data_IF_239317688190
#
_entry.id   IF_239317688190
#
_cell.length_a   1.000
_cell.length_b   1.000
_cell.length_c   1.000
_cell.angle_alpha   90.00
_cell.angle_beta   90.00
_cell.angle_gamma   90.00
#
_symmetry.space_group_name_H-M   'P 1'
#
loop_
_entity.id
_entity.type
_entity.pdbx_description
1 polymer ?
#
# COMPACT_ATOMS: atom_id res chain seq x y z
N UNK A 1 -13.74 42.63 -32.01
CA UNK A 1 -14.98 41.98 -32.53
C UNK A 1 -14.61 40.53 -32.90
N UNK A 2 -14.86 39.52 -32.05
CA UNK A 2 -15.01 38.44 -32.46
C UNK A 2 -15.45 38.17 -33.66
N UNK A 3 -14.81 38.74 -34.93
CA UNK A 3 -15.51 37.78 -35.86
C UNK A 3 -15.24 36.09 -36.76
N UNK A 4 -14.47 35.60 -35.66
CA UNK A 4 -14.21 34.11 -35.64
C UNK A 4 -15.28 33.20 -35.36
N UNK A 5 -16.29 34.15 -34.19
CA UNK A 5 -17.42 33.21 -33.88
C UNK A 5 -18.21 32.97 -35.31
N UNK A 6 -18.52 33.91 -35.97
CA UNK A 6 -19.39 34.44 -37.28
C UNK A 6 -19.02 33.13 -38.28
N UNK A 7 -17.69 32.60 -38.02
CA UNK A 7 -17.60 31.45 -39.30
C UNK A 7 -17.67 30.28 -38.82
N UNK A 8 -18.69 30.39 -37.71
CA UNK A 8 -18.76 28.64 -37.60
C UNK A 8 -20.56 28.70 -37.37
N UNK A 9 -21.08 29.33 -37.66
CA UNK A 9 -22.42 29.57 -37.29
C UNK A 9 -23.62 29.46 -38.75
N UNK A 10 -24.90 29.11 -38.48
CA UNK A 10 -25.53 29.35 -39.64
C UNK A 10 -26.58 29.72 -39.68
N UNK A 11 -26.56 30.58 -40.46
CA UNK A 11 -27.92 31.88 -40.34
C UNK A 11 -29.17 31.40 -41.26
N UNK A 12 -29.98 31.76 -40.85
CA UNK A 12 -31.64 32.05 -41.25
C UNK A 12 -31.44 33.53 -42.20
N UNK A 13 -31.85 33.59 -43.00
CA UNK A 13 -31.86 35.23 -43.19
C UNK A 13 -33.13 35.62 -44.43
N UNK A 14 -34.07 36.27 -43.77
CA UNK A 14 -35.40 36.40 -44.47
C UNK A 14 -35.96 37.87 -44.89
N UNK A 15 -36.04 38.00 -46.02
CA UNK A 15 -36.42 39.16 -46.71
C UNK A 15 -37.07 39.40 -48.07
N UNK A 16 -38.10 39.99 -48.30
CA UNK A 16 -38.95 39.87 -49.23
C UNK A 16 -38.70 40.42 -51.15
N UNK A 17 -38.03 41.16 -50.71
CA UNK A 17 -37.28 42.16 -51.63
C UNK A 17 -36.36 41.02 -52.51
N UNK A 18 -36.72 40.69 -53.46
CA UNK A 18 -35.13 39.76 -54.17
C UNK A 18 -34.58 40.30 -54.34
N UNK A 19 -33.69 41.74 -54.72
CA UNK A 19 -32.49 42.57 -54.69
C UNK A 19 -32.01 42.42 -53.89
N UNK A 20 -32.38 42.60 -52.59
CA UNK A 20 -31.58 42.76 -51.28
C UNK A 20 -31.37 42.03 -50.48
N UNK A 21 -32.56 40.85 -50.87
CA UNK A 21 -32.27 39.47 -50.19
C UNK A 21 -30.74 38.17 -50.93
N UNK A 22 -30.20 38.48 -52.15
CA UNK A 22 -30.04 38.34 -52.24
C UNK A 22 -28.65 38.56 -52.47
N UNK A 23 -28.32 39.82 -52.50
CA UNK A 23 -27.59 41.25 -51.96
C UNK A 23 -26.56 40.95 -50.60
N UNK A 24 -27.52 40.81 -49.76
CA UNK A 24 -27.55 40.55 -48.52
C UNK A 24 -27.53 39.37 -47.88
N UNK A 25 -27.94 38.23 -48.49
CA UNK A 25 -27.48 37.09 -48.60
C UNK A 25 -26.37 36.74 -48.53
N UNK A 26 -25.79 36.73 -50.09
CA UNK A 26 -24.43 36.34 -50.87
C UNK A 26 -23.37 37.23 -49.61
N UNK A 27 -23.55 38.45 -49.40
CA UNK A 27 -22.90 39.15 -47.82
C UNK A 27 -22.60 38.26 -47.00
N UNK A 28 -23.50 37.96 -46.06
CA UNK A 28 -23.19 37.18 -45.23
C UNK A 28 -22.58 35.79 -45.95
N UNK A 29 -23.14 35.42 -46.50
CA UNK A 29 -22.55 33.53 -46.48
C UNK A 29 -20.81 34.24 -46.40
N UNK A 30 -20.12 35.13 -47.11
CA UNK A 30 -19.10 35.25 -46.87
C UNK A 30 -18.20 35.64 -45.70
N UNK A 31 -19.42 36.03 -44.65
CA UNK A 31 -18.38 35.64 -43.36
C UNK A 31 -18.90 34.49 -42.63
N UNK A 32 -19.98 34.07 -42.63
CA UNK A 32 -20.49 32.96 -41.89
C UNK A 32 -20.11 31.20 -42.70
N UNK A 33 -20.65 30.02 -41.85
CA UNK A 33 -20.16 28.80 -42.30
C UNK A 33 -21.75 28.89 -43.47
N UNK A 34 -22.74 29.12 -43.32
CA UNK A 34 -23.41 28.56 -44.65
C UNK A 34 -24.72 29.69 -43.84
N UNK A 35 -25.77 30.19 -44.90
CA UNK A 35 -26.85 31.13 -44.94
C UNK A 35 -27.86 30.13 -45.42
N UNK A 36 -29.10 30.13 -44.81
CA UNK A 36 -30.29 29.94 -45.54
C UNK A 36 -31.08 31.01 -45.77
N UNK A 37 -31.65 31.67 -47.22
CA UNK A 37 -32.60 32.29 -47.55
C UNK A 37 -34.00 31.98 -47.81
N UNK A 38 -34.71 32.93 -47.00
CA UNK A 38 -36.28 32.47 -47.51
C UNK A 38 -36.93 33.98 -47.96
N UNK A 39 -37.87 34.02 -48.72
CA UNK A 39 -39.00 35.06 -49.34
C UNK A 39 -39.83 35.54 -48.67
N UNK A 40 -40.09 34.58 -47.22
CA UNK A 40 -41.28 35.19 -46.08
C UNK A 40 -41.28 34.22 -45.33
N UNK A 41 -42.11 34.94 -44.24
CA UNK A 41 -41.83 34.24 -42.99
C UNK A 41 -42.29 32.75 -42.67
N UNK A 42 -43.22 32.88 -43.77
CA UNK A 42 -43.68 31.42 -43.69
C UNK A 42 -42.74 30.33 -44.99
N UNK A 43 -41.97 30.53 -45.25
CA UNK A 43 -41.22 29.58 -46.08
C UNK A 43 -39.83 29.92 -45.08
N UNK A 44 -39.78 30.84 -44.17
CA UNK A 44 -38.78 30.49 -43.08
C UNK A 44 -38.78 30.05 -42.03
N UNK A 45 -40.12 29.93 -41.79
CA UNK A 45 -40.33 29.11 -40.66
C UNK A 45 -39.96 27.20 -41.19
N UNK A 46 -40.95 27.07 -42.47
CA UNK A 46 -40.49 25.91 -42.84
C UNK A 46 -38.72 25.27 -42.82
N UNK A 47 -37.74 26.29 -43.85
CA UNK A 47 -36.33 26.48 -43.39
C UNK A 47 -36.26 26.10 -42.44
N UNK A 48 -36.48 26.58 -41.41
CA UNK A 48 -35.65 26.40 -39.93
C UNK A 48 -36.56 24.77 -39.09
N UNK A 49 -37.73 24.30 -39.73
CA UNK A 49 -37.98 23.05 -39.51
C UNK A 49 -37.08 22.36 -40.22
N UNK A 50 -36.80 22.29 -41.05
CA UNK A 50 -35.91 21.59 -42.27
C UNK A 50 -34.40 21.79 -41.93
N UNK A 51 -33.84 22.43 -40.85
CA UNK A 51 -32.29 22.95 -40.60
C UNK A 51 -32.58 23.36 -39.38
N UNK A 52 -32.91 22.73 -38.50
CA UNK A 52 -32.12 22.78 -36.73
C UNK A 52 -31.49 22.96 -36.26
N UNK A 53 -30.00 22.80 -37.30
CA UNK A 53 -28.79 23.59 -36.84
C UNK A 53 -28.66 24.91 -37.31
N UNK A 54 -29.85 25.76 -37.75
CA UNK A 54 -29.49 27.30 -37.55
C UNK A 54 -29.24 27.88 -36.04
N UNK A 55 -28.17 29.01 -36.10
CA UNK A 55 -27.79 29.30 -34.72
C UNK A 55 -27.96 30.63 -34.87
N UNK A 56 -29.12 31.57 -35.98
CA UNK A 56 -28.90 33.18 -35.74
C UNK A 56 -30.19 32.76 -36.64
N UNK A 57 -31.34 33.65 -36.71
CA UNK A 57 -31.83 34.59 -37.43
C UNK A 57 -32.08 35.82 -37.82
N UNK A 58 -31.77 36.47 -39.23
CA UNK A 58 -31.75 37.81 -39.28
C UNK A 58 -33.09 37.45 -40.23
N UNK A 59 -33.68 38.81 -40.14
CA UNK A 59 -35.38 38.60 -40.91
C UNK A 59 -35.72 40.06 -40.57
N UNK A 60 -36.79 40.47 -41.78
CA UNK A 60 -37.32 41.89 -42.16
C UNK A 60 -38.64 41.65 -41.19
N UNK A 61 -39.28 42.51 -40.41
CA UNK A 61 -40.61 42.72 -39.60
C UNK A 61 -41.77 42.39 -40.69
N UNK A 62 -41.45 43.13 -41.51
CA UNK A 62 -42.27 43.00 -42.51
C UNK A 62 -42.71 42.65 -44.15
N UNK A 63 -43.27 41.74 -43.92
CA UNK A 63 -42.86 40.42 -45.20
C UNK A 63 -44.46 40.32 -45.67
N UNK A 64 -44.82 39.73 -46.80
CA UNK A 64 -46.24 39.47 -47.52
C UNK A 64 -46.18 37.91 -46.99
N UNK A 65 -47.51 37.42 -47.04
CA UNK A 65 -47.98 35.71 -46.41
C UNK A 65 -47.82 35.61 -44.55
N UNK A 66 -46.43 35.89 -44.36
CA UNK A 66 -46.28 35.75 -42.72
C UNK A 66 -45.32 36.95 -41.93
N UNK A 67 -45.30 37.42 -41.26
CA UNK A 67 -44.22 38.64 -40.89
C UNK A 67 -42.98 38.06 -40.41
N UNK A 68 -41.92 38.60 -40.26
CA UNK A 68 -40.78 38.49 -39.73
C UNK A 68 -41.22 37.85 -38.07
N UNK A 69 -41.84 38.98 -37.18
CA UNK A 69 -42.03 38.50 -35.67
C UNK A 69 -43.13 37.66 -35.39
N UNK A 70 -43.93 37.18 -36.43
CA UNK A 70 -44.88 36.29 -36.43
C UNK A 70 -44.01 35.09 -36.53
N UNK A 71 -43.24 34.48 -37.49
CA UNK A 71 -42.45 33.33 -37.74
C UNK A 71 -41.61 33.71 -36.76
N UNK A 72 -40.66 34.49 -36.15
CA UNK A 72 -39.92 34.36 -35.15
C UNK A 72 -40.48 33.69 -33.84
N UNK A 73 -41.78 34.39 -33.29
CA UNK A 73 -42.48 33.38 -32.34
C UNK A 73 -43.24 32.50 -32.69
N UNK A 74 -43.02 31.98 -33.93
CA UNK A 74 -43.09 30.13 -34.03
C UNK A 74 -41.97 29.80 -33.84
N UNK A 75 -41.05 29.92 -34.40
CA UNK A 75 -39.71 29.23 -34.15
C UNK A 75 -39.49 29.52 -32.50
N UNK A 76 -39.59 30.22 -32.15
CA UNK A 76 -39.08 30.52 -30.22
C UNK A 76 -39.95 29.41 -29.45
N UNK A 77 -40.76 28.85 -30.48
CA UNK A 77 -41.93 27.32 -29.34
C UNK A 77 -41.18 26.11 -29.83
N UNK A 78 -40.49 26.25 -31.19
CA UNK A 78 -39.70 25.27 -31.32
C UNK A 78 -38.29 25.39 -30.66
N UNK A 79 -37.78 26.48 -30.67
CA UNK A 79 -36.37 26.84 -30.21
C UNK A 79 -35.95 28.10 -29.15
N UNK A 80 -36.56 27.95 -27.90
CA UNK A 80 -36.71 29.43 -26.97
C UNK A 80 -35.54 29.84 -26.85
N UNK A 81 -34.20 29.79 -27.42
CA UNK A 81 -32.62 30.12 -27.33
C UNK A 81 -32.15 31.06 -28.06
N UNK A 82 -32.81 30.76 -29.57
CA UNK A 82 -31.81 30.98 -31.22
C UNK A 82 -32.08 32.70 -30.62
N UNK A 83 -31.40 33.19 -31.13
CA UNK A 83 -30.68 34.10 -31.38
C UNK A 83 -31.79 34.92 -32.44
N UNK A 84 -32.51 36.48 -32.54
CA UNK A 84 -33.06 36.85 -33.70
C UNK A 84 -32.64 38.35 -33.61
N UNK A 85 -31.75 38.60 -34.94
CA UNK A 85 -31.88 39.71 -35.23
C UNK A 85 -33.31 40.30 -36.34
N UNK A 86 -33.63 41.72 -36.48
CA UNK A 86 -34.75 42.20 -37.06
C UNK A 86 -34.34 43.08 -37.52
N UNK A 87 -34.77 43.68 -39.20
CA UNK A 87 -34.57 44.90 -39.78
C UNK A 87 -35.67 45.38 -40.13
N UNK A 88 -35.13 46.61 -39.46
CA UNK A 88 -37.00 47.86 -39.91
C UNK A 88 -36.72 48.63 -40.46
N UNK A 89 -37.58 49.71 -41.36
CA UNK A 89 -37.39 50.98 -42.36
C UNK A 89 -38.03 51.83 -40.97
N UNK A 90 -38.56 51.49 -39.70
CA UNK A 90 -39.23 52.32 -38.92
C UNK A 90 -39.17 52.26 -37.88
N UNK A 91 -39.02 53.40 -36.51
CA UNK A 91 -38.41 53.76 -35.54
C UNK A 91 -40.64 53.83 -34.56
N UNK A 92 -40.98 52.77 -35.24
CA UNK A 92 -42.69 52.51 -34.62
C UNK A 92 -42.51 52.45 -33.33
N UNK A 93 -42.75 52.83 -32.29
CA UNK A 93 -42.86 52.58 -30.59
C UNK A 93 -43.83 50.83 -30.46
N UNK A 94 -44.44 50.72 -31.22
CA UNK A 94 -45.42 49.16 -31.53
C UNK A 94 -45.02 48.10 -31.66
N UNK A 95 -44.13 47.97 -32.97
CA UNK A 95 -43.27 47.32 -33.41
C UNK A 95 -41.73 47.05 -32.33
N UNK A 96 -41.31 48.07 -31.68
CA UNK A 96 -40.40 47.75 -31.11
C UNK A 96 -40.98 46.84 -29.34
N UNK A 97 -41.93 46.86 -28.98
CA UNK A 97 -43.13 46.33 -28.29
C UNK A 97 -43.08 44.84 -28.64
N UNK A 98 -43.73 44.49 -29.61
CA UNK A 98 -43.57 43.51 -30.25
C UNK A 98 -42.31 42.39 -30.56
N UNK A 99 -41.59 43.50 -30.74
CA UNK A 99 -39.93 42.54 -30.86
C UNK A 99 -39.33 42.46 -29.61
N UNK A 100 -39.80 42.69 -28.52
CA UNK A 100 -39.54 42.70 -27.44
C UNK A 100 -40.30 41.55 -26.61
N UNK A 101 -41.30 41.54 -26.64
CA UNK A 101 -42.33 40.34 -26.57
C UNK A 101 -42.15 38.88 -26.96
N UNK A 102 -41.39 38.85 -28.41
CA UNK A 102 -41.07 37.80 -28.92
C UNK A 102 -39.80 37.23 -28.79
N UNK A 103 -38.53 38.20 -27.82
CA UNK A 103 -37.33 38.08 -27.61
C UNK A 103 -36.54 38.54 -28.60
N UNK A 104 -37.11 39.46 -29.57
CA UNK A 104 -35.90 39.89 -30.52
C UNK A 104 -34.19 40.10 -29.82
N UNK A 105 -33.28 39.75 -29.65
CA UNK A 105 -31.80 40.52 -29.41
C UNK A 105 -31.21 41.80 -29.88
N UNK A 106 -31.30 41.99 -31.01
CA UNK A 106 -30.72 43.05 -31.64
C UNK A 106 -32.01 43.18 -32.99
N UNK A 107 -31.68 44.79 -33.33
CA UNK A 107 -32.45 45.37 -34.40
C UNK A 107 -31.41 45.82 -35.70
N UNK A 108 -31.44 45.95 -36.45
CA UNK A 108 -30.79 46.85 -37.40
C UNK A 108 -32.12 47.48 -38.65
N UNK A 109 -31.30 49.06 -38.77
CA UNK A 109 -31.99 49.77 -39.58
C UNK A 109 -32.07 49.63 -40.62
N UNK A 110 -32.76 49.62 -41.90
CA UNK A 110 -33.05 50.32 -43.06
C UNK A 110 -32.58 51.40 -43.28
N UNK A 111 -31.95 51.51 -44.41
CA UNK A 111 -30.82 50.66 -45.69
C UNK A 111 -29.76 50.28 -44.71
N UNK A 112 -30.10 49.03 -44.75
CA UNK A 112 -28.92 47.86 -43.89
C UNK A 112 -27.32 48.65 -44.06
N UNK A 113 -26.88 49.37 -43.26
CA UNK A 113 -25.91 49.05 -43.00
C UNK A 113 -24.85 47.58 -42.73
N UNK A 114 -24.09 47.49 -43.41
CA UNK A 114 -23.87 45.90 -43.53
C UNK A 114 -22.70 46.06 -42.15
N UNK A 115 -22.07 46.77 -41.90
CA UNK A 115 -21.13 46.80 -40.50
C UNK A 115 -21.77 46.81 -39.79
N UNK A 116 -23.15 47.60 -39.42
CA UNK A 116 -24.14 47.67 -38.29
C UNK A 116 -24.17 46.24 -38.00
N UNK A 117 -24.93 45.88 -39.32
CA UNK A 117 -25.62 44.41 -38.91
C UNK A 117 -25.15 43.30 -38.31
N UNK A 118 -23.79 42.98 -39.25
CA UNK A 118 -22.56 41.89 -38.21
C UNK A 118 -22.16 42.12 -36.98
N UNK A 119 -22.00 43.91 -36.76
CA UNK A 119 -22.09 43.67 -35.29
C UNK A 119 -22.79 43.30 -34.16
N UNK A 120 -24.34 43.78 -34.70
CA UNK A 120 -25.53 43.15 -34.17
C UNK A 120 -26.00 41.77 -34.05
N UNK A 121 -25.36 40.86 -35.38
CA UNK A 121 -25.74 39.35 -35.40
C UNK A 121 -24.49 39.48 -34.30
N UNK A 122 -23.48 39.41 -34.18
CA UNK A 122 -22.32 38.89 -33.27
C UNK A 122 -22.84 39.52 -32.22
N UNK A 123 -23.35 40.57 -31.75
CA UNK A 123 -23.62 40.52 -30.17
C UNK A 123 -24.97 39.87 -29.70
N UNK A 124 -25.84 39.40 -30.23
CA UNK A 124 -26.73 38.75 -30.44
C UNK A 124 -26.54 37.24 -30.20
N UNK A 125 -25.16 36.62 -30.88
CA UNK A 125 -25.24 35.79 -31.31
C UNK A 125 -24.11 35.22 -29.79
N UNK A 126 -23.10 35.75 -29.70
CA UNK A 126 -22.28 35.69 -28.12
C UNK A 126 -22.52 35.27 -27.09
N UNK A 127 -23.51 35.70 -26.84
CA UNK A 127 -24.09 34.84 -25.04
C UNK A 127 -24.26 33.08 -25.34
N UNK A 128 -25.11 33.23 -26.94
CA UNK A 128 -25.79 31.66 -26.50
C UNK A 128 -25.17 30.72 -27.03
N UNK A 129 -23.57 31.42 -27.93
CA UNK A 129 -22.49 30.68 -28.10
C UNK A 129 -21.47 30.18 -27.28
N UNK A 130 -21.21 31.27 -26.16
CA UNK A 130 -20.84 30.79 -24.63
C UNK A 130 -21.15 30.21 -23.91
N UNK A 131 -22.52 29.98 -23.84
CA UNK A 131 -23.36 29.80 -22.81
C UNK A 131 -23.23 28.07 -23.37
N UNK A 132 -23.33 27.97 -25.10
CA UNK A 132 -23.51 26.23 -25.21
C UNK A 132 -21.63 25.70 -25.04
N UNK A 133 -21.02 26.46 -25.00
CA UNK A 133 -19.34 26.07 -25.27
C UNK A 133 -19.64 25.92 -24.03
N UNK A 134 -20.05 26.46 -22.63
CA UNK A 134 -19.31 26.55 -21.36
C UNK A 134 -19.91 24.97 -20.48
N UNK A 135 -21.36 24.61 -21.09
CA UNK A 135 -22.45 23.73 -21.08
C UNK A 135 -21.32 22.37 -21.67
N UNK A 136 -20.80 22.12 -22.83
CA UNK A 136 -20.09 21.41 -23.24
C UNK A 136 -18.66 21.05 -22.40
N UNK A 137 -17.90 22.24 -21.97
CA UNK A 137 -16.60 22.38 -21.68
C UNK A 137 -16.76 21.34 -20.15
N UNK A 138 -17.76 22.09 -19.08
CA UNK A 138 -18.41 21.19 -18.03
C UNK A 138 -18.75 19.48 -17.91
N UNK A 139 -19.58 19.34 -19.30
CA UNK A 139 -19.71 18.20 -19.09
C UNK A 139 -18.15 17.41 -19.49
N UNK A 140 -17.07 17.66 -20.17
CA UNK A 140 -16.22 17.19 -20.72
C UNK A 140 -15.24 16.89 -19.25
N UNK A 141 -15.02 18.38 -18.10
CA UNK A 141 -14.59 18.07 -17.01
C UNK A 141 -14.96 17.29 -16.35
N UNK A 142 -16.58 17.78 -16.15
CA UNK A 142 -16.84 16.28 -15.31
C UNK A 142 -16.60 14.85 -15.41
N UNK A 143 -16.59 14.40 -16.67
CA UNK A 143 -15.95 12.91 -17.11
C UNK A 143 -14.61 13.09 -17.22
N UNK A 144 -13.68 13.87 -17.37
CA UNK A 144 -11.86 13.81 -16.55
C UNK A 144 -12.03 13.84 -15.30
N UNK A 145 -12.31 14.41 -14.80
CA UNK A 145 -12.81 14.14 -13.45
C UNK A 145 -12.79 12.64 -12.84
N UNK A 146 -14.40 12.42 -13.15
CA UNK A 146 -14.66 10.69 -13.17
C UNK A 146 -13.52 9.95 -13.45
N UNK A 147 -12.93 10.02 -14.50
CA UNK A 147 -11.83 9.17 -14.97
C UNK A 147 -9.96 9.02 -14.22
N UNK A 148 -10.11 10.62 -13.52
CA UNK A 148 -9.31 10.65 -13.01
C UNK A 148 -9.19 9.92 -11.56
N UNK A 149 -10.31 10.05 -11.32
CA UNK A 149 -10.91 9.58 -9.49
C UNK A 149 -11.03 7.98 -9.85
N UNK A 150 -11.15 7.08 -11.00
CA UNK A 150 -11.03 5.91 -11.18
C UNK A 150 -9.90 5.65 -11.69
N UNK A 151 -9.15 6.15 -11.80
CA UNK A 151 -7.84 5.90 -12.30
C UNK A 151 -6.87 5.53 -10.87
N UNK A 152 -7.05 7.01 -10.24
CA UNK A 152 -5.91 6.50 -9.09
C UNK A 152 -6.73 5.82 -8.09
N UNK A 153 -8.09 5.67 -8.07
CA UNK A 153 -7.98 4.61 -7.26
C UNK A 153 -8.01 2.51 -7.83
N UNK A 154 -7.84 2.73 -8.48
CA UNK A 154 -7.27 1.37 -9.24
C UNK A 154 -6.03 1.36 -9.27
N UNK A 155 -5.10 2.33 -8.80
CA UNK A 155 -3.71 2.50 -8.82
C UNK A 155 -3.41 2.01 -7.21
N UNK A 156 -4.08 2.72 -6.14
CA UNK A 156 -4.48 2.17 -4.76
C UNK A 156 -5.06 0.95 -4.50
N UNK A 157 -5.91 0.47 -5.77
CA UNK A 157 -6.28 -0.99 -5.09
C UNK A 157 -5.55 -1.83 -6.06
N UNK A 158 -4.73 -1.61 -7.12
CA UNK A 158 -3.75 -2.47 -6.96
C UNK A 158 -2.38 -2.54 -6.63
N UNK A 159 -1.82 -2.05 -5.32
CA UNK A 159 -1.07 -2.01 -4.37
C UNK A 159 -1.51 -3.13 -3.67
N UNK A 160 -0.48 -3.65 -2.87
CA UNK A 160 -0.81 -5.01 -2.33
C UNK A 160 -0.89 -4.50 -1.10
N UNK A 161 -0.42 -3.20 -0.33
CA UNK A 161 -0.11 -2.73 1.19
C UNK A 161 -1.50 -2.40 1.97
N UNK A 162 -2.21 -2.69 2.76
CA UNK A 162 -3.33 -1.72 3.43
C UNK A 162 -3.13 -0.47 3.51
N UNK A 163 -4.21 -0.17 2.64
CA UNK A 163 -3.76 1.82 2.77
C UNK A 163 -5.19 2.41 3.40
N UNK A 164 -4.74 3.10 4.58
CA UNK A 164 -5.86 3.99 4.90
C UNK A 164 -5.59 5.28 4.80
N UNK A 165 -6.41 6.27 4.72
CA UNK A 165 -6.27 7.91 4.99
C UNK A 165 -7.46 8.20 5.69
N UNK A 166 -6.32 8.95 6.83
CA UNK A 166 -7.50 9.42 8.34
C UNK A 166 -7.40 11.30 8.02
N UNK A 167 -8.07 11.02 8.76
CA UNK A 167 -8.54 12.34 9.57
C UNK A 167 -8.17 12.58 10.89
N UNK A 168 -7.00 13.10 11.53
CA UNK A 168 -6.69 12.88 12.51
C UNK A 168 -6.50 11.04 13.22
N UNK A 169 -7.22 10.56 13.41
CA UNK A 169 -7.21 9.25 14.30
C UNK A 169 -8.75 8.34 13.55
N UNK A 170 -9.51 9.38 13.02
CA UNK A 170 -10.48 9.01 11.95
C UNK A 170 -10.19 8.54 11.03
N UNK A 171 -11.16 7.87 10.10
CA UNK A 171 -10.69 6.81 9.03
C UNK A 171 -11.41 7.64 7.78
N UNK A 172 -10.87 8.30 6.86
CA UNK A 172 -12.01 8.85 5.85
C UNK A 172 -11.85 7.75 4.69
N UNK A 173 -10.50 7.40 4.26
CA UNK A 173 -10.55 6.35 2.88
C UNK A 173 -10.29 5.08 3.07
N UNK A 174 -10.00 3.93 2.47
CA UNK A 174 -9.05 2.50 2.30
C UNK A 174 -8.98 1.87 1.09
N UNK A 175 -8.18 1.45 0.68
CA UNK A 175 -7.73 0.74 -0.72
C UNK A 175 -8.70 -0.60 -0.44
N UNK A 176 -9.19 -1.50 -1.80
CA UNK A 176 -9.56 -2.49 -1.90
C UNK A 176 -9.04 -3.62 -0.49
N UNK A 177 -8.03 -3.95 -0.67
CA UNK A 177 -6.85 -4.36 0.41
C UNK A 177 -7.36 -4.55 1.50
N UNK A 178 -7.59 -3.60 2.25
CA UNK A 178 -8.10 -2.72 3.44
C UNK A 178 -9.11 -3.66 3.79
N UNK A 179 -9.89 -3.41 2.96
CA UNK A 179 -11.60 -3.99 2.95
C UNK A 179 -11.36 -5.48 2.94
N UNK A 180 -10.92 -6.14 2.03
CA UNK A 180 -10.87 -7.75 1.94
C UNK A 180 -10.24 -8.34 3.26
N UNK A 181 -9.08 -7.43 3.93
CA UNK A 181 -8.63 -8.22 5.14
C UNK A 181 -9.36 -8.32 6.47
N UNK A 182 -9.86 -7.29 6.29
CA UNK A 182 -11.20 -7.25 7.76
C UNK A 182 -12.57 -7.75 7.20
N UNK A 183 -13.30 -7.86 6.11
CA UNK A 183 -14.53 -8.70 5.61
C UNK A 183 -15.10 -7.53 5.76
N UNK A 184 -15.11 -6.33 5.85
CA UNK A 184 -16.09 -5.24 5.27
C UNK A 184 -16.86 -5.08 4.06
N UNK A 185 -18.12 -5.27 4.62
CA UNK A 185 -19.02 -4.76 3.19
C UNK A 185 -18.74 -3.68 2.65
N UNK A 186 -18.13 -2.55 3.19
CA UNK A 186 -17.69 -1.00 3.53
C UNK A 186 -17.29 -0.22 4.08
N UNK A 187 -16.30 0.97 3.78
CA UNK A 187 -15.80 1.71 4.28
C UNK A 187 -16.57 2.25 5.52
N UNK A 188 -17.93 2.90 5.33
CA UNK A 188 -18.90 3.66 5.80
C UNK A 188 -19.40 2.88 7.56
N UNK A 189 -19.32 1.44 7.26
CA UNK A 189 -19.25 0.64 8.34
C UNK A 189 -18.56 0.09 9.19
N UNK A 190 -17.29 0.11 8.83
CA UNK A 190 -16.16 -0.34 9.58
C UNK A 190 -15.42 1.14 10.19
N UNK A 191 -16.11 2.67 9.65
CA UNK A 191 -15.91 3.64 10.38
C UNK A 191 -16.43 3.91 11.39
N UNK A 192 -17.86 3.47 11.47
CA UNK A 192 -18.86 3.74 12.06
C UNK A 192 -18.24 2.69 13.27
N UNK A 193 -17.54 1.04 13.04
CA UNK A 193 -17.76 0.06 13.95
C UNK A 193 -16.19 0.23 14.71
N UNK A 194 -15.45 0.93 14.31
CA UNK A 194 -13.98 1.19 14.46
C UNK A 194 -13.71 2.79 14.11
N UNK A 195 -13.47 3.87 15.20
CA UNK A 195 -13.17 5.28 15.55
C UNK A 195 -11.92 5.65 14.76
N UNK A 196 -11.03 4.52 15.68
CA UNK A 196 -9.81 4.54 15.19
C UNK A 196 -8.92 3.01 14.36
N UNK A 197 -7.91 2.29 13.67
CA UNK A 197 -7.37 1.68 13.52
C UNK A 197 -6.39 1.28 14.28
N UNK A 198 -6.04 1.83 15.43
CA UNK A 198 -5.12 1.58 16.57
C UNK A 198 -6.15 0.26 17.70
N UNK A 199 -7.25 0.30 17.16
CA UNK A 199 -7.73 -0.56 17.90
C UNK A 199 -7.76 -2.01 17.45
N UNK A 200 -7.15 -1.95 16.37
CA UNK A 200 -7.21 -3.28 15.77
C UNK A 200 -5.87 -3.93 15.41
N UNK A 201 -5.08 -3.37 16.79
CA UNK A 201 -3.40 -3.55 16.79
C UNK A 201 -3.48 -4.69 18.24
N UNK A 202 -2.54 -5.93 18.55
CA UNK A 202 -2.86 -6.85 19.17
C UNK A 202 -1.58 -6.44 20.10
N UNK A 203 -1.17 -6.20 21.19
CA UNK A 203 -0.21 -6.25 22.23
C UNK A 203 0.29 -7.51 21.65
N UNK A 204 1.77 -7.83 21.88
CA UNK A 204 2.93 -8.72 21.78
C UNK A 204 4.08 -8.35 21.60
N UNK A 205 5.01 -8.70 22.30
CA UNK A 205 6.61 -8.46 22.41
C UNK A 205 7.21 -8.34 21.23
N UNK A 206 8.02 -6.90 21.27
CA UNK A 206 8.32 -6.17 19.78
C UNK A 206 7.44 -5.61 18.90
N UNK A 207 6.31 -5.90 19.27
CA UNK A 207 4.93 -4.90 18.50
C UNK A 207 4.68 -3.90 19.10
N UNK A 208 4.14 -2.19 18.18
CA UNK A 208 3.51 -1.45 19.11
C UNK A 208 2.39 -1.62 19.13
N UNK A 209 1.76 -1.48 20.76
CA UNK A 209 0.23 -1.55 20.99
C UNK A 209 -0.29 -0.01 21.57
N UNK A 210 -1.23 0.12 21.10
CA UNK A 210 -2.00 1.34 21.21
C UNK A 210 -2.67 1.45 22.75
N UNK A 211 -2.22 2.29 23.96
CA UNK A 211 -3.31 2.06 25.23
C UNK A 211 -3.64 3.24 25.09
N UNK A 212 -5.26 4.09 24.89
CA UNK A 212 -5.48 5.00 25.47
C UNK A 212 -5.13 5.58 26.58
N UNK A 213 -4.24 6.58 26.81
CA UNK A 213 -3.63 7.27 28.02
C UNK A 213 -4.13 8.62 28.26
N UNK A 214 -4.21 8.91 29.51
CA UNK A 214 -5.01 10.47 29.53
C UNK A 214 -4.40 11.32 29.16
N UNK A 215 -3.17 11.87 28.50
CA UNK A 215 -2.65 12.44 28.00
C UNK A 215 -3.19 13.04 26.31
N UNK A 216 -3.89 12.01 26.10
CA UNK A 216 -5.24 12.20 24.62
C UNK A 216 -4.61 12.18 23.95
N UNK A 217 -3.02 11.78 23.36
CA UNK A 217 -1.95 11.76 22.58
C UNK A 217 -2.31 10.97 21.18
N UNK A 218 -2.36 10.85 20.14
CA UNK A 218 -2.83 10.52 19.24
C UNK A 218 -2.02 9.36 18.44
N UNK A 219 -2.12 7.98 18.38
CA UNK A 219 -1.40 6.68 18.26
C UNK A 219 -0.19 7.28 17.06
N UNK A 220 -1.15 8.01 15.84
CA UNK A 220 0.30 8.29 14.98
C UNK A 220 1.33 9.38 15.15
N UNK A 221 0.93 10.28 16.53
CA UNK A 221 2.19 11.18 16.87
C UNK A 221 3.09 10.29 17.68
N UNK A 222 2.06 9.46 18.67
CA UNK A 222 3.00 8.30 19.39
C UNK A 222 4.25 7.41 18.65
N UNK A 223 3.61 6.20 17.26
CA UNK A 223 4.31 5.53 16.61
C UNK A 223 5.09 6.56 15.17
N UNK A 224 4.69 7.56 15.46
CA UNK A 224 5.84 8.74 14.75
C UNK A 224 7.00 8.95 15.05
N UNK A 225 7.05 8.76 16.83
CA UNK A 225 8.25 9.50 16.99
C UNK A 225 9.63 8.26 17.28
N UNK A 226 8.78 6.86 16.70
CA UNK A 226 9.42 5.68 17.06
C UNK A 226 10.57 5.78 15.65
N UNK A 227 11.44 4.89 15.64
CA UNK A 227 12.11 4.60 14.23
C UNK A 227 11.82 3.46 13.64
N UNK A 228 11.85 3.39 11.92
CA UNK A 228 10.98 3.10 11.38
C UNK A 228 10.96 1.84 11.37
N UNK A 229 12.15 1.09 12.32
CA UNK A 229 12.41 -0.33 11.86
C UNK A 229 11.38 -0.80 13.33
N UNK A 230 10.83 0.13 14.48
CA UNK A 230 10.30 -0.34 14.93
C UNK A 230 8.64 0.01 15.49
N UNK A 231 8.59 0.49 13.72
CA UNK A 231 7.08 0.62 13.66
C UNK A 231 6.39 -0.54 13.07
N UNK A 232 5.70 -1.29 13.95
CA UNK A 232 5.86 -2.64 13.72
C UNK A 232 4.41 -3.12 14.24
N UNK A 233 3.33 -3.00 13.62
CA UNK A 233 2.19 -4.12 14.58
C UNK A 233 1.93 -4.96 13.81
N UNK A 234 0.70 -5.72 14.77
CA UNK A 234 0.22 -6.77 14.97
C UNK A 234 -1.40 -6.50 14.82
N UNK A 235 -1.49 -7.40 13.92
CA UNK A 235 -3.19 -7.20 13.05
C UNK A 235 -3.72 -9.07 12.97
N UNK A 236 -5.02 -9.07 13.35
CA UNK A 236 -5.94 -10.16 13.17
C UNK A 236 -6.40 -9.92 11.66
N UNK A 237 -6.73 -11.11 11.04
CA UNK A 237 -7.36 -10.91 9.64
C UNK A 237 -8.83 -11.62 9.78
N UNK A 238 -9.89 -11.87 8.92
CA UNK A 238 -11.07 -12.20 8.58
C UNK A 238 -11.09 -13.58 8.89
N UNK A 239 -9.81 -14.49 8.74
CA UNK A 239 -10.18 -15.83 9.42
C UNK A 239 -9.34 -16.25 10.74
N UNK A 240 -9.23 -15.12 11.26
CA UNK A 240 -8.69 -15.07 13.05
C UNK A 240 -7.40 -15.47 12.76
N UNK A 241 -6.29 -14.69 11.56
CA UNK A 241 -5.02 -15.42 12.06
C UNK A 241 -4.50 -13.81 11.50
N UNK A 242 -3.39 -14.15 12.48
CA UNK A 242 -2.76 -13.24 13.15
C UNK A 242 -1.43 -13.12 12.19
N UNK A 243 -1.33 -11.64 11.33
CA UNK A 243 -0.58 -10.44 10.68
C UNK A 243 0.33 -10.27 11.67
N UNK A 244 1.48 -9.96 10.89
CA UNK A 244 2.76 -8.52 10.93
C UNK A 244 2.69 -7.44 10.29
N UNK A 245 2.68 -6.32 10.09
CA UNK A 245 2.50 -5.19 9.55
C UNK A 245 3.86 -4.41 9.67
N UNK A 246 4.62 -3.68 8.85
CA UNK A 246 5.26 -2.07 9.18
C UNK A 246 4.49 -1.10 9.02
N UNK A 247 4.36 -0.51 9.92
CA UNK A 247 3.35 0.89 9.13
C UNK A 247 4.56 1.91 9.02
N UNK A 248 3.89 2.50 8.12
CA UNK A 248 4.81 3.89 7.63
C UNK A 248 3.31 5.18 7.02
N UNK A 249 3.56 6.69 7.64
CA UNK A 249 2.88 7.42 8.04
C UNK A 249 3.62 8.36 7.06
N UNK A 250 2.49 8.91 6.26
CA UNK A 250 2.96 9.95 5.13
C UNK A 250 2.11 11.12 5.84
N UNK A 251 2.12 12.26 5.52
CA UNK A 251 1.26 13.82 5.96
C UNK A 251 0.92 13.87 4.33
N UNK A 252 -0.19 13.76 4.09
CA UNK A 252 -0.69 13.86 3.19
C UNK A 252 -0.97 15.59 2.19
N UNK A 253 -1.13 16.31 3.25
CA UNK A 253 -1.19 18.15 3.02
C UNK A 253 -0.62 18.93 3.60
N UNK A 254 0.40 18.55 4.69
CA UNK A 254 1.34 19.22 5.03
C UNK A 254 0.73 19.97 6.00
N UNK A 255 -0.54 20.01 6.49
CA UNK A 255 -1.44 20.24 7.43
C UNK A 255 -1.45 19.67 8.84
N UNK A 256 -0.75 18.85 9.11
CA UNK A 256 -0.63 18.10 10.10
C UNK A 256 -2.35 17.57 10.62
N UNK A 257 -3.05 17.36 9.41
CA UNK A 257 -4.71 16.53 9.62
C UNK A 257 -5.15 15.56 8.98
N UNK A 258 -4.71 15.39 8.06
CA UNK A 258 -4.69 14.19 6.82
C UNK A 258 -3.69 13.23 6.97
N UNK A 259 -3.83 12.09 7.47
CA UNK A 259 -2.61 10.90 6.99
C UNK A 259 -2.96 9.73 6.17
N UNK A 260 -1.93 9.69 4.94
CA UNK A 260 -1.97 8.02 4.42
C UNK A 260 -1.02 7.05 5.70
N UNK A 261 -1.47 6.29 5.78
CA UNK A 261 -1.23 4.97 6.28
C UNK A 261 -1.19 4.44 5.37
N UNK A 262 0.29 3.32 5.40
CA UNK A 262 0.29 2.12 4.94
C UNK A 262 0.51 1.01 5.67
N UNK A 263 0.14 -0.15 5.47
CA UNK A 263 0.61 -1.23 6.29
C UNK A 263 1.12 -2.31 5.36
N UNK A 264 2.23 -2.80 5.55
CA UNK A 264 2.84 -3.94 4.63
C UNK A 264 3.45 -5.43 5.43
N UNK A 265 2.54 -6.31 4.90
CA UNK A 265 2.95 -7.46 5.56
C UNK A 265 4.00 -8.19 5.42
N UNK A 266 4.78 -8.09 6.44
CA UNK A 266 6.18 -8.52 6.64
C UNK A 266 5.93 -10.43 7.37
N UNK A 267 4.75 -10.91 7.48
CA UNK A 267 4.77 -11.85 8.26
C UNK A 267 5.74 -13.12 8.01
N UNK A 268 5.61 -13.34 6.62
CA UNK A 268 6.42 -14.45 6.17
C UNK A 268 8.00 -14.20 6.11
N UNK A 269 8.08 -12.59 5.94
CA UNK A 269 9.80 -12.22 5.93
C UNK A 269 10.31 -12.09 7.45
N UNK A 270 9.27 -11.99 8.25
CA UNK A 270 9.62 -12.24 10.13
C UNK A 270 9.73 -13.36 10.50
N UNK A 271 8.77 -14.16 9.61
CA UNK A 271 9.32 -15.70 9.95
C UNK A 271 10.68 -16.32 9.53
N UNK A 272 10.91 -15.91 8.24
CA UNK A 272 11.72 -16.21 7.54
C UNK A 272 13.20 -15.92 8.33
N UNK A 273 13.39 -14.38 8.44
CA UNK A 273 14.37 -13.84 9.71
C UNK A 273 14.20 -14.84 10.81
N UNK A 274 13.18 -14.78 11.71
CA UNK A 274 13.59 -16.02 12.90
C UNK A 274 14.06 -16.86 12.46
N UNK A 275 13.82 -17.46 11.50
CA UNK A 275 14.16 -18.84 11.22
C UNK A 275 15.85 -18.82 10.95
N UNK A 276 15.94 -18.08 10.04
CA UNK A 276 17.87 -17.72 9.77
C UNK A 276 18.51 -17.76 10.87
N UNK A 277 17.48 -16.71 11.82
CA UNK A 277 18.50 -16.63 13.47
C UNK A 277 18.69 -17.83 14.00
N UNK A 278 17.62 -18.77 13.83
CA UNK A 278 17.90 -19.96 14.57
C UNK A 278 18.18 -20.62 13.97
N UNK A 279 18.44 -20.99 12.30
CA UNK A 279 18.86 -21.92 11.82
C UNK A 279 20.65 -21.68 12.13
N UNK A 280 21.23 -20.02 12.19
CA UNK A 280 22.42 -19.85 12.64
C UNK A 280 23.28 -20.39 13.61
N UNK A 281 21.80 -19.88 14.69
CA UNK A 281 22.49 -20.18 15.99
C UNK A 281 22.43 -21.73 16.72
N UNK A 282 21.63 -22.89 15.84
CA UNK A 282 20.93 -24.00 16.62
C UNK A 282 21.22 -24.79 15.17
N UNK A 283 22.12 -25.94 16.12
CA UNK A 283 21.92 -27.10 15.04
C UNK A 283 20.45 -27.83 14.80
N UNK A 284 20.52 -28.58 13.26
CA UNK A 284 18.86 -28.68 12.64
C UNK A 284 18.90 -30.09 13.28
N UNK A 285 19.02 -30.87 13.51
CA UNK A 285 18.97 -32.13 13.69
C UNK A 285 18.78 -32.18 15.27
N UNK A 286 19.93 -31.70 16.48
CA UNK A 286 19.15 -31.68 17.44
C UNK A 286 18.74 -30.72 18.17
N UNK A 287 18.37 -29.44 17.36
CA UNK A 287 18.15 -28.35 18.54
C UNK A 287 18.81 -27.90 19.47
N UNK A 288 20.00 -28.01 19.54
CA UNK A 288 21.24 -27.57 20.55
C UNK A 288 21.77 -26.40 19.65
N UNK A 289 22.29 -25.38 20.62
CA UNK A 289 23.25 -24.71 19.73
C UNK A 289 24.07 -25.31 18.93
N UNK A 290 24.42 -24.40 17.67
CA UNK A 290 25.75 -24.87 17.28
C UNK A 290 26.88 -24.09 17.60
N UNK A 291 28.21 -24.19 16.39
CA UNK A 291 29.45 -24.31 16.84
C UNK A 291 29.22 -22.58 16.70
N UNK A 292 28.72 -21.92 15.90
CA UNK A 292 28.48 -20.88 15.93
C UNK A 292 28.28 -19.84 16.97
N UNK A 293 27.11 -20.56 17.50
CA UNK A 293 26.43 -20.16 19.03
C UNK A 293 27.88 -20.20 20.20
N UNK A 294 28.32 -21.04 20.22
CA UNK A 294 29.57 -21.23 20.93
C UNK A 294 30.58 -20.26 20.85
N UNK A 295 31.08 -20.20 19.89
CA UNK A 295 31.86 -18.56 19.30
C UNK A 295 31.63 -17.68 20.34
N UNK A 296 30.29 -17.02 19.88
CA UNK A 296 29.62 -16.13 20.88
C UNK A 296 29.34 -15.82 21.96
N UNK A 297 29.00 -16.87 22.51
CA UNK A 297 28.85 -17.09 24.04
C UNK A 297 29.71 -16.97 24.53
N UNK A 298 31.06 -17.93 24.72
CA UNK A 298 32.57 -18.04 24.84
C UNK A 298 33.42 -16.30 24.99
N UNK A 299 32.83 -15.73 23.90
CA UNK A 299 33.01 -14.56 23.97
C UNK A 299 32.79 -13.36 24.36
N UNK A 300 31.46 -14.01 25.32
CA UNK A 300 30.47 -13.19 26.25
C UNK A 300 31.29 -12.84 27.53
N UNK A 301 31.08 -14.62 27.81
CA UNK A 301 31.93 -14.76 29.00
C UNK A 301 33.11 -14.46 29.16
N UNK A 302 34.34 -14.95 28.43
CA UNK A 302 35.47 -14.13 28.84
C UNK A 302 35.84 -12.79 29.62
N UNK A 303 34.89 -11.89 28.67
CA UNK A 303 34.26 -10.61 28.97
C UNK A 303 34.05 -10.56 30.10
N UNK A 304 33.69 -11.83 30.73
CA UNK A 304 33.00 -11.40 32.23
C UNK A 304 34.01 -11.75 33.12
N UNK A 305 35.07 -12.94 32.28
CA UNK A 305 35.78 -13.25 33.77
C UNK A 305 36.89 -12.16 33.56
N UNK A 306 37.47 -11.94 32.33
CA UNK A 306 38.08 -10.71 32.82
C UNK A 306 37.69 -9.39 34.22
N UNK A 307 36.97 -9.43 34.30
CA UNK A 307 36.23 -8.70 34.93
C UNK A 307 35.56 -9.18 36.78
N UNK A 308 35.83 -9.97 37.30
CA UNK A 308 35.11 -10.79 38.09
C UNK A 308 35.99 -12.02 38.38
N UNK A 309 36.92 -12.89 37.83
CA UNK A 309 37.67 -14.16 38.26
C UNK A 309 36.35 -15.08 38.48
N UNK A 310 35.63 -15.88 37.66
CA UNK A 310 34.83 -16.65 37.76
C UNK A 310 35.18 -17.88 37.46
N UNK A 311 35.55 -18.75 37.63
CA UNK A 311 35.74 -19.77 37.27
C UNK A 311 34.55 -20.30 35.81
N UNK A 312 35.27 -21.11 35.33
CA UNK A 312 34.72 -21.10 33.93
C UNK A 312 35.29 -23.02 33.17
N UNK A 313 34.52 -23.44 33.19
CA UNK A 313 35.08 -24.94 32.30
C UNK A 313 34.00 -25.54 31.53
N UNK A 314 34.72 -26.38 30.88
CA UNK A 314 34.22 -26.66 29.31
C UNK A 314 34.04 -28.24 29.52
N UNK A 315 33.58 -29.34 29.13
CA UNK A 315 33.15 -30.72 29.02
C UNK A 315 32.94 -30.52 27.42
N UNK A 316 33.72 -31.20 26.64
CA UNK A 316 33.87 -31.64 25.52
C UNK A 316 33.28 -33.41 25.65
N UNK A 317 32.30 -34.40 25.05
CA UNK A 317 32.14 -35.59 24.82
C UNK A 317 31.68 -36.21 23.15
N UNK A 318 31.86 -37.14 23.29
CA UNK A 318 31.80 -38.25 22.01
C UNK A 318 30.95 -39.46 22.14
N UNK A 319 29.98 -39.74 21.18
CA UNK A 319 29.13 -40.91 21.64
C UNK A 319 30.21 -42.32 20.81
N UNK A 320 30.40 -43.13 21.87
CA UNK A 320 31.41 -44.22 21.81
C UNK A 320 30.52 -44.81 20.75
N UNK A 321 31.45 -45.59 19.60
CA UNK A 321 31.29 -46.30 18.62
C UNK A 321 30.33 -46.07 17.55
N UNK A 322 29.93 -44.39 17.18
CA UNK A 322 28.03 -44.24 16.86
C UNK A 322 28.82 -44.07 15.53
N UNK A 323 29.98 -44.27 14.91
CA UNK A 323 30.11 -44.75 13.27
C UNK A 323 29.68 -46.34 13.31
N UNK A 324 29.94 -47.14 14.49
CA UNK A 324 29.04 -48.65 13.92
C UNK A 324 27.65 -48.59 14.41
N UNK A 325 27.25 -47.59 14.93
CA UNK A 325 25.82 -47.57 14.91
C UNK A 325 24.85 -47.37 14.03
N UNK A 326 25.33 -46.31 13.13
CA UNK A 326 24.99 -45.99 11.55
C UNK A 326 25.13 -46.90 10.50
N UNK A 327 26.64 -47.71 10.69
CA UNK A 327 26.99 -48.69 10.00
C UNK A 327 26.06 -50.27 9.89
N UNK A 328 25.84 -50.25 11.14
CA UNK A 328 24.83 -51.38 11.43
C UNK A 328 23.40 -51.57 11.01
N UNK A 329 23.09 -50.00 11.22
CA UNK A 329 21.45 -49.85 11.68
C UNK A 329 20.69 -48.61 10.63
N UNK A 330 22.41 -47.75 9.84
CA UNK A 330 21.65 -46.90 9.31
C UNK A 330 21.54 -45.32 9.13
N UNK A 331 21.94 -44.30 9.21
CA UNK A 331 22.06 -42.60 9.39
C UNK A 331 20.37 -42.84 10.60
N UNK A 332 19.57 -42.95 10.04
CA UNK A 332 18.02 -42.78 10.22
C UNK A 332 18.07 -42.87 12.00
N UNK A 333 18.71 -44.12 12.62
CA UNK A 333 18.71 -44.52 13.68
C UNK A 333 19.93 -43.97 14.43
N UNK A 334 21.02 -43.25 13.53
CA UNK A 334 21.51 -42.53 14.37
C UNK A 334 21.35 -41.21 14.69
N UNK A 335 20.43 -40.33 13.74
CA UNK A 335 19.71 -39.36 13.67
C UNK A 335 18.75 -39.44 15.01
N UNK A 336 17.84 -40.62 15.50
CA UNK A 336 17.27 -40.64 16.39
C UNK A 336 18.25 -40.72 17.94
N UNK A 337 19.13 -41.07 17.74
CA UNK A 337 20.08 -41.37 18.79
C UNK A 337 21.13 -39.95 19.22
N UNK A 338 21.37 -38.99 18.31
CA UNK A 338 21.87 -37.38 18.14
C UNK A 338 20.98 -36.89 19.01
N UNK A 339 19.04 -37.17 18.62
CA UNK A 339 18.32 -36.09 19.06
C UNK A 339 17.73 -36.38 20.65
N UNK A 340 17.56 -37.87 21.08
CA UNK A 340 17.63 -38.17 22.23
C UNK A 340 18.43 -37.87 23.46
N UNK A 341 20.27 -38.14 22.79
CA UNK A 341 21.20 -37.85 23.57
C UNK A 341 21.30 -35.88 23.78
N UNK A 342 20.58 -35.27 23.23
CA UNK A 342 21.02 -34.32 23.36
C UNK A 342 19.49 -33.57 24.14
N UNK A 343 18.63 -34.24 24.03
CA UNK A 343 17.28 -33.92 24.87
C UNK A 343 17.31 -34.14 26.56
N UNK A 344 18.40 -35.63 26.58
CA UNK A 344 18.59 -36.23 27.69
C UNK A 344 19.79 -35.00 28.71
N UNK A 345 20.62 -34.37 27.78
CA UNK A 345 21.73 -33.92 28.03
C UNK A 345 21.01 -32.53 28.42
N UNK A 346 20.14 -31.82 27.71
CA UNK A 346 19.23 -30.57 28.42
C UNK A 346 18.20 -30.85 29.68
N UNK A 347 18.22 -32.25 29.72
CA UNK A 347 17.34 -32.31 31.02
C UNK A 347 18.55 -32.51 32.65
N UNK A 348 19.87 -32.31 32.28
CA UNK A 348 21.09 -32.80 33.19
C UNK A 348 21.56 -31.44 33.41
N UNK A 349 21.76 -30.36 32.64
CA UNK A 349 22.68 -29.33 32.33
C UNK A 349 21.33 -28.34 33.37
N UNK A 350 22.30 -27.01 33.62
CA UNK A 350 21.28 -26.59 34.16
C UNK A 350 21.10 -24.98 33.27
N UNK A 351 19.83 -23.96 33.63
CA UNK A 351 19.63 -22.97 32.58
C UNK A 351 20.65 -21.92 32.14
N UNK A 352 22.14 -21.96 32.96
CA UNK A 352 22.25 -21.09 32.82
C UNK A 352 24.24 -21.85 31.89
N UNK A 353 23.85 -23.19 32.31
CA UNK A 353 25.05 -24.00 31.30
C UNK A 353 24.27 -24.31 29.67
N UNK A 354 25.45 -24.01 28.81
CA UNK A 354 25.55 -23.62 27.33
C UNK A 354 25.84 -25.14 26.72
N UNK A 355 24.64 -25.71 25.85
CA UNK A 355 25.20 -27.43 25.48
C UNK A 355 25.25 -26.96 24.06
N UNK A 356 25.75 -27.23 23.11
CA UNK A 356 26.49 -27.06 21.78
C UNK A 356 26.68 -28.29 20.76
N UNK A 357 26.28 -28.75 20.00
CA UNK A 357 26.30 -29.99 19.04
C UNK A 357 27.62 -29.15 18.34
N UNK A 358 29.06 -29.91 18.24
CA UNK A 358 30.36 -29.07 17.71
C UNK A 358 30.29 -30.14 16.31
N UNK A 359 30.17 -30.92 15.82
CA UNK A 359 29.73 -31.49 14.93
C UNK A 359 29.74 -32.76 14.81
N UNK A 360 29.15 -33.69 13.84
CA UNK A 360 28.73 -35.15 14.08
C UNK A 360 28.48 -35.98 15.35
N UNK A 361 29.02 -36.58 16.07
CA UNK A 361 28.67 -36.97 16.92
C UNK A 361 29.16 -36.44 18.38
N UNK A 362 30.09 -35.54 18.27
CA UNK A 362 30.50 -34.27 18.79
C UNK A 362 29.67 -33.75 20.02
N UNK A 363 29.49 -32.87 21.12
CA UNK A 363 28.92 -31.89 21.92
C UNK A 363 30.10 -31.31 23.26
N UNK A 364 29.81 -30.22 23.25
CA UNK A 364 30.15 -29.05 24.09
C UNK A 364 29.10 -28.74 25.04
N UNK A 365 29.61 -28.96 26.36
CA UNK A 365 28.80 -28.55 27.38
C UNK A 365 29.99 -27.01 28.19
N UNK A 366 29.57 -25.72 27.99
CA UNK A 366 30.35 -24.71 28.76
C UNK A 366 29.56 -24.65 29.78
N UNK A 367 30.24 -24.43 31.22
CA UNK A 367 29.65 -23.61 32.62
C UNK A 367 30.62 -22.74 33.15
N UNK A 368 29.56 -21.79 33.03
CA UNK A 368 29.58 -20.48 33.76
C UNK A 368 29.88 -20.85 35.17
N UNK A 369 31.06 -20.13 36.19
CA UNK A 369 30.98 -20.26 37.30
C UNK A 369 30.96 -21.36 38.22
N UNK A 370 31.87 -22.26 37.28
CA UNK A 370 32.09 -23.82 37.91
C UNK A 370 33.01 -24.33 37.43
N UNK A 371 34.03 -24.75 38.39
CA UNK A 371 35.19 -25.49 38.90
C UNK A 371 35.30 -26.99 38.50
N UNK A 372 36.59 -27.21 38.13
CA UNK A 372 36.75 -28.90 37.39
C UNK A 372 36.19 -29.67 38.43
N UNK A 373 36.18 -29.44 39.84
CA UNK A 373 35.81 -30.52 40.43
C UNK A 373 33.81 -30.74 39.86
N UNK A 374 33.00 -29.66 39.98
CA UNK A 374 31.55 -29.03 39.69
C UNK A 374 31.38 -29.45 38.12
N UNK A 375 32.33 -29.23 37.53
CA UNK A 375 32.32 -29.55 36.00
C UNK A 375 32.40 -31.32 35.89
N UNK A 376 33.38 -32.05 36.83
CA UNK A 376 33.47 -33.52 36.47
C UNK A 376 31.79 -34.54 36.91
N UNK A 377 31.27 -33.36 38.52
CA UNK A 377 29.82 -33.68 38.92
C UNK A 377 28.80 -34.02 37.16
N UNK A 378 28.78 -32.60 36.70
CA UNK A 378 28.17 -32.35 35.32
C UNK A 378 28.77 -33.85 34.66
N UNK A 379 29.62 -33.82 33.87
CA UNK A 379 30.01 -34.91 33.17
C UNK A 379 29.19 -36.28 33.37
N UNK A 380 30.08 -36.88 34.87
CA UNK A 380 29.24 -38.04 35.27
C UNK A 380 27.91 -38.12 35.41
N UNK A 381 27.26 -37.40 36.03
CA UNK A 381 25.38 -37.19 35.58
C UNK A 381 25.40 -37.29 34.04
N UNK A 382 26.16 -36.78 33.24
CA UNK A 382 25.61 -36.79 31.70
C UNK A 382 25.88 -38.80 31.57
N UNK A 383 27.50 -38.89 32.19
CA UNK A 383 27.84 -40.45 31.49
C UNK A 383 26.68 -41.04 31.85
N UNK A 384 26.19 -40.91 33.19
CA UNK A 384 25.53 -42.22 33.47
C UNK A 384 23.71 -42.44 33.46
N UNK A 385 23.42 -40.95 32.61
CA UNK A 385 22.31 -40.68 32.56
C UNK A 385 22.11 -41.59 30.85
N UNK A 386 23.53 -41.23 30.22
CA UNK A 386 23.72 -42.00 28.33
C UNK A 386 23.65 -43.41 28.67
N UNK A 387 24.47 -43.67 29.65
CA UNK A 387 24.90 -45.05 29.88
C UNK A 387 23.81 -46.16 30.44
N UNK A 388 22.44 -45.33 30.62
CA UNK A 388 21.26 -46.29 31.75
C UNK A 388 20.15 -46.05 30.41
N UNK A 389 20.36 -44.44 29.45
CA UNK A 389 19.22 -44.42 28.37
C UNK A 389 18.93 -46.06 27.79
N UNK A 390 17.42 -46.37 27.28
CA UNK A 390 17.44 -47.10 26.66
C UNK A 390 16.13 -46.62 25.53
N UNK A 391 15.91 -46.65 24.26
CA UNK A 391 14.56 -46.57 23.34
C UNK A 391 14.67 -47.76 22.30
N UNK A 392 13.01 -48.07 22.20
CA UNK A 392 13.23 -49.24 21.38
C UNK A 392 13.66 -49.36 19.87
N UNK A 393 14.19 -48.10 19.51
CA UNK A 393 14.47 -47.86 17.80
C UNK A 393 15.67 -47.72 18.19
N UNK A 394 16.51 -47.63 19.09
CA UNK A 394 17.74 -47.65 19.01
C UNK A 394 18.58 -49.46 20.01
N UNK A 395 18.49 -50.24 18.97
CA UNK A 395 19.11 -51.51 19.30
C UNK A 395 20.15 -51.62 20.43
N UNK A 396 21.04 -51.12 20.43
CA UNK A 396 22.47 -51.30 20.67
C UNK A 396 22.51 -49.88 22.02
N UNK A 397 23.20 -50.44 23.22
CA UNK A 397 23.55 -49.33 24.32
C UNK A 397 24.27 -48.63 23.89
N UNK A 398 24.18 -47.17 23.91
CA UNK A 398 24.96 -46.00 23.93
C UNK A 398 25.73 -45.77 25.47
N UNK A 399 27.21 -44.98 25.12
CA UNK A 399 28.59 -44.73 26.11
C UNK A 399 28.51 -43.68 25.32
N UNK A 400 29.32 -42.73 26.29
CA UNK A 400 30.11 -41.66 25.68
C UNK A 400 31.10 -41.22 26.72
N UNK A 401 32.26 -41.13 25.96
CA UNK A 401 33.51 -40.42 26.42
C UNK A 401 33.53 -39.03 27.09
N UNK A 402 34.22 -38.57 27.72
CA UNK A 402 33.77 -37.23 28.30
C UNK A 402 35.31 -36.41 28.37
N UNK A 403 36.03 -35.39 28.19
CA UNK A 403 37.11 -34.71 28.63
C UNK A 403 36.94 -33.45 28.86
N UNK A 404 37.30 -33.41 30.40
CA UNK A 404 37.22 -31.77 31.12
C UNK A 404 38.35 -30.98 31.18
N UNK A 405 38.02 -29.73 31.01
CA UNK A 405 38.91 -28.64 30.97
C UNK A 405 38.35 -27.53 31.79
N UNK A 406 39.64 -26.66 32.57
CA UNK A 406 38.65 -25.08 33.11
C UNK A 406 39.72 -24.26 32.90
N UNK A 407 39.28 -23.10 32.39
CA UNK A 407 40.07 -21.92 31.84
C UNK A 407 41.22 -21.90 32.87
N UNK A 408 42.06 -21.20 32.46
CA UNK A 408 43.32 -20.86 32.90
C UNK A 408 43.95 -19.63 31.85
N UNK A 409 44.80 -18.85 32.90
CA UNK A 409 44.95 -17.40 32.38
C UNK A 409 45.67 -17.12 31.55
N UNK A 410 46.04 -16.62 30.58
CA UNK A 410 46.22 -16.55 28.97
C UNK A 410 45.49 -17.54 27.89
N UNK A 411 44.89 -18.55 28.09
CA UNK A 411 44.05 -19.02 27.13
C UNK A 411 43.18 -18.35 26.15
N UNK A 412 43.16 -18.60 25.08
CA UNK A 412 42.15 -18.64 23.79
C UNK A 412 41.37 -19.55 23.53
N UNK A 413 40.15 -19.47 22.74
CA UNK A 413 39.13 -20.70 22.56
C UNK A 413 39.97 -21.59 21.88
N UNK A 414 41.09 -21.15 21.65
CA UNK A 414 41.32 -22.70 20.44
C UNK A 414 42.11 -23.24 21.67
N UNK A 415 43.00 -22.49 22.72
CA UNK A 415 43.70 -23.64 23.34
C UNK A 415 42.85 -23.99 24.48
N UNK A 416 41.80 -23.76 25.25
CA UNK A 416 40.66 -24.26 25.77
C UNK A 416 40.05 -25.32 25.44
N UNK A 417 39.74 -25.29 23.86
CA UNK A 417 38.56 -26.00 23.51
C UNK A 417 40.15 -27.33 23.18
N UNK A 418 40.98 -27.42 22.78
CA UNK A 418 42.01 -28.14 22.71
C UNK A 418 42.41 -29.07 23.58
N UNK A 419 42.73 -28.09 24.80
CA UNK A 419 43.13 -29.68 25.99
C UNK A 419 41.78 -30.23 26.48
N UNK A 420 40.86 -29.80 26.10
CA UNK A 420 39.31 -30.56 26.39
C UNK A 420 39.55 -31.37 25.44
N UNK A 421 39.48 -31.47 24.36
CA UNK A 421 39.79 -32.49 23.18
C UNK A 421 40.61 -33.38 23.52
N UNK A 422 41.71 -33.18 23.80
CA UNK A 422 43.10 -34.03 24.44
C UNK A 422 43.07 -35.05 25.45
N UNK A 423 41.85 -34.18 26.53
CA UNK A 423 41.20 -34.71 27.49
C UNK A 423 40.23 -36.24 27.30
N UNK A 424 39.76 -35.95 25.92
CA UNK A 424 38.49 -36.77 25.25
C UNK A 424 39.42 -38.02 24.85
N UNK A 425 40.59 -37.35 24.02
CA UNK A 425 41.37 -38.62 23.16
C UNK A 425 41.48 -39.31 24.32
N UNK A 426 41.88 -39.31 25.25
CA UNK A 426 43.04 -39.85 26.42
C UNK A 426 41.94 -40.89 26.71
N UNK A 427 40.55 -40.19 27.08
CA UNK A 427 39.05 -41.33 27.54
C UNK A 427 39.38 -42.54 26.40
N UNK A 428 39.08 -42.04 25.46
CA UNK A 428 38.76 -42.79 24.26
C UNK A 428 39.83 -44.16 24.27
N UNK A 429 41.18 -43.93 24.84
CA UNK A 429 42.08 -44.48 24.87
C UNK A 429 42.00 -45.63 26.62
N UNK A 430 41.23 -44.64 26.99
CA UNK A 430 41.32 -45.50 28.38
C UNK A 430 40.04 -46.82 28.79
N UNK A 431 39.88 -47.17 27.29
CA UNK A 431 38.46 -47.42 27.55
C UNK A 431 37.24 -47.83 26.96
N UNK A 432 36.57 -46.26 26.51
CA UNK A 432 35.77 -45.31 26.77
C UNK A 432 34.56 -45.52 27.54
N UNK A 433 33.54 -44.66 27.68
CA UNK A 433 32.59 -44.53 28.90
C UNK A 433 33.37 -43.97 30.21
N UNK A 434 33.95 -43.05 29.94
CA UNK A 434 35.01 -42.66 31.41
C UNK A 434 34.99 -40.71 31.02
N UNK A 435 35.33 -40.74 32.14
CA UNK A 435 35.57 -38.89 32.12
C UNK A 435 36.93 -38.98 32.22
N UNK A 436 37.50 -38.10 31.54
CA UNK A 436 38.97 -37.77 31.86
C UNK A 436 39.01 -36.03 31.47
N UNK A 437 39.68 -35.79 33.32
CA UNK A 437 40.07 -34.48 33.54
C UNK A 437 41.49 -33.58 32.88
N UNK A 438 41.89 -32.63 32.16
CA UNK A 438 42.87 -32.16 32.21
C UNK A 438 43.06 -30.62 32.42
N UNK A 439 43.78 -30.38 33.44
CA UNK A 439 44.30 -29.14 33.77
C UNK A 439 45.58 -29.23 34.22
N UNK A 440 46.39 -28.23 34.05
CA UNK A 440 47.76 -27.91 33.86
C UNK A 440 48.41 -27.96 34.60
#
# INVERSE_FOLDING_TARGET
MNKELLKNIKVLYVEDENDVREFTGKTIGAIVKEVVIAENGKTGLEAFKEHQDIDLIVTDINMPKMGGLEMCAEIKKINKNIPIVVTSAHNDPNFLKKAIDVGVNAYAMKPVDLYQLIDNMTKAVEPFYLKKQLEEINHSLEDKVKEGIKKVKSILDAQNNLICVTDHDSIINVNQKFIDFFDEKSIDKFAAEVSSISKRFIQGEGFYFYEENDDNISWIAQISQLPTIDRIVKMINKENIERIFTVNIDDYNHKNASFVISFTDITDLKKKSNLLEYQANHDTLTGLYNRQKFHEIYSKEMRRDKRYANNLSLIIFDLDHFKMLNDDFGHDVGDIALKEISNLSLDVIREHDTIVRWGGEEFIVLLPETDVEGAVIVANKLRDTIEVFRNEQIPRKITASFGITCLVEGDDENSFVKRADEALYEAKQAGRNVVITKVI
#
